data_IF_712831694949
#
_entry.id   IF_712831694949
#
_cell.length_a   1.000
_cell.length_b   1.000
_cell.length_c   1.000
_cell.angle_alpha   90.00
_cell.angle_beta   90.00
_cell.angle_gamma   90.00
#
_symmetry.space_group_name_H-M   'P 1'
#
loop_
_entity.id
_entity.type
_entity.pdbx_description
1 polymer ?
#
# COMPACT_ATOMS: atom_id res chain seq x y z
N UNK A 1 -1.43 22.49 -2.83
CA UNK A 1 -3.28 21.98 -3.11
C UNK A 1 -2.91 21.44 -1.84
N UNK A 2 -3.99 20.93 -0.70
CA UNK A 2 -3.84 20.53 0.43
C UNK A 2 -4.00 18.75 0.27
N UNK A 3 -3.41 17.49 0.69
CA UNK A 3 -3.58 16.37 0.25
C UNK A 3 -5.06 15.87 0.70
N UNK A 4 -5.60 15.55 0.04
CA UNK A 4 -6.91 14.77 0.42
C UNK A 4 -7.40 13.41 0.58
N UNK A 5 -7.80 12.96 2.43
CA UNK A 5 -8.00 11.87 2.64
C UNK A 5 -9.77 12.08 3.47
N UNK A 6 -9.82 10.38 2.92
CA UNK A 6 -10.96 9.83 3.46
C UNK A 6 -10.55 9.14 4.88
N UNK A 7 -11.40 9.37 5.94
CA UNK A 7 -11.08 8.31 6.86
C UNK A 7 -12.47 7.58 7.23
N UNK A 8 -13.03 6.56 7.35
CA UNK A 8 -13.57 5.48 7.67
C UNK A 8 -13.84 5.23 8.58
N UNK A 9 -14.67 5.46 10.10
CA UNK A 9 -14.13 5.03 11.47
C UNK A 9 -15.61 5.73 12.20
N UNK A 10 -16.37 4.83 12.74
CA UNK A 10 -17.35 5.32 13.76
C UNK A 10 -17.22 5.82 14.82
N UNK A 11 -16.11 5.81 15.57
CA UNK A 11 -15.84 6.68 16.67
C UNK A 11 -15.63 7.91 16.29
N UNK A 12 -17.10 8.68 16.41
CA UNK A 12 -16.58 10.31 16.05
C UNK A 12 -15.76 10.74 16.77
N UNK A 13 -15.38 10.48 17.88
CA UNK A 13 -14.52 11.19 18.83
C UNK A 13 -12.72 10.94 18.41
N UNK A 14 -12.42 9.78 18.04
CA UNK A 14 -11.33 9.17 17.19
C UNK A 14 -11.45 9.95 15.93
N UNK A 15 -12.54 10.16 15.02
CA UNK A 15 -12.39 10.72 13.50
C UNK A 15 -11.76 11.98 13.62
N UNK A 16 -12.84 13.05 14.90
CA UNK A 16 -12.46 14.51 14.73
C UNK A 16 -11.08 14.74 15.39
N UNK A 17 -11.11 14.02 16.73
CA UNK A 17 -9.38 14.18 16.93
C UNK A 17 -8.34 14.02 15.56
N UNK A 18 -8.45 12.64 14.92
CA UNK A 18 -7.54 12.68 13.94
C UNK A 18 -7.53 13.37 12.60
N UNK A 19 -9.13 13.82 12.45
CA UNK A 19 -9.07 15.12 11.50
C UNK A 19 -8.75 16.03 11.99
N UNK A 20 -8.59 16.19 13.01
CA UNK A 20 -8.18 17.85 13.61
C UNK A 20 -6.33 17.75 13.16
N UNK A 21 -5.94 16.61 14.14
CA UNK A 21 -4.16 16.88 13.97
C UNK A 21 -3.97 16.53 12.69
N UNK A 22 -4.68 15.87 11.59
CA UNK A 22 -4.17 15.70 10.65
C UNK A 22 -4.35 17.19 9.43
N UNK A 23 -5.24 17.93 9.39
CA UNK A 23 -5.63 19.15 9.68
C UNK A 23 -4.14 20.00 9.78
N UNK A 24 -4.17 20.18 10.98
CA UNK A 24 -2.85 20.93 11.12
C UNK A 24 -1.95 20.95 10.81
N UNK A 25 -1.47 19.57 10.20
CA UNK A 25 -0.04 18.80 9.27
C UNK A 25 -0.59 19.10 7.82
N UNK A 26 -1.14 19.97 7.43
CA UNK A 26 -1.51 20.51 5.91
C UNK A 26 -2.45 19.69 5.23
N UNK A 27 -3.42 18.33 5.69
CA UNK A 27 -4.36 17.56 4.96
C UNK A 27 -5.73 18.16 4.88
N UNK A 28 -6.56 17.41 4.19
CA UNK A 28 -7.85 17.60 4.01
C UNK A 28 -8.51 16.13 4.51
N UNK A 29 -9.18 16.14 5.68
CA UNK A 29 -9.78 15.31 6.01
C UNK A 29 -11.79 14.50 5.51
N UNK A 30 -12.00 13.96 4.80
CA UNK A 30 -13.75 13.69 4.85
C UNK A 30 -13.88 12.71 5.92
N UNK A 31 -14.71 13.07 6.43
CA UNK A 31 -15.14 12.03 7.90
C UNK A 31 -16.02 11.18 7.34
N UNK A 32 -16.41 10.04 7.42
CA UNK A 32 -17.26 8.75 7.26
C UNK A 32 -17.67 8.02 8.32
N UNK A 33 -18.89 7.93 9.35
CA UNK A 33 -19.08 7.14 10.10
C UNK A 33 -19.60 5.60 9.60
N UNK A 34 -19.86 5.21 8.61
CA UNK A 34 -19.97 3.92 8.22
C UNK A 34 -19.45 3.48 6.53
N UNK A 35 -19.01 2.49 6.52
CA UNK A 35 -18.85 1.70 5.25
C UNK A 35 -19.18 2.10 3.87
N UNK A 36 -20.69 2.43 4.35
CA UNK A 36 -21.96 2.95 2.84
C UNK A 36 -21.23 4.26 2.48
N UNK A 37 -21.10 5.33 3.34
CA UNK A 37 -21.00 6.30 3.57
C UNK A 37 -19.55 6.64 2.74
N UNK A 38 -18.50 5.98 3.25
CA UNK A 38 -17.23 5.96 2.72
C UNK A 38 -17.00 5.66 1.32
N UNK A 39 -17.92 4.49 0.86
CA UNK A 39 -17.82 3.30 -0.43
C UNK A 39 -18.67 4.60 -1.45
N UNK A 40 -19.88 5.34 -0.98
CA UNK A 40 -20.38 6.38 -1.98
C UNK A 40 -19.16 7.61 -1.91
N UNK A 41 -18.91 8.13 -1.00
CA UNK A 41 -17.60 9.20 -1.18
C UNK A 41 -16.69 8.78 -2.22
N UNK A 42 -16.17 7.87 -2.44
CA UNK A 42 -15.25 7.19 -3.41
C UNK A 42 -15.97 7.08 -4.73
N UNK A 43 -17.15 6.50 -5.02
CA UNK A 43 -17.33 6.18 -6.32
C UNK A 43 -17.78 7.52 -6.96
N UNK A 44 -18.54 8.72 -6.02
CA UNK A 44 -18.75 10.07 -6.17
C UNK A 44 -18.49 11.27 -5.52
N UNK A 45 -16.98 11.49 -5.31
CA UNK A 45 -16.49 12.53 -4.53
C UNK A 45 -17.48 13.99 -4.71
N UNK A 46 -17.96 14.77 -3.52
CA UNK A 46 -18.59 15.73 -3.77
C UNK A 46 -17.91 17.05 -4.25
N UNK A 47 -16.50 16.99 -4.18
CA UNK A 47 -15.46 17.97 -4.70
C UNK A 47 -15.16 17.43 -6.31
N UNK A 48 -15.85 16.56 -6.64
CA UNK A 48 -15.11 16.14 -7.51
C UNK A 48 -13.44 15.57 -7.52
N UNK A 49 -13.15 15.46 -6.57
CA UNK A 49 -11.58 15.43 -6.16
C UNK A 49 -11.32 14.16 -5.24
N UNK A 50 -10.79 13.04 -6.55
CA UNK A 50 -10.92 11.82 -5.42
C UNK A 50 -9.96 11.58 -4.12
N UNK A 51 -9.82 10.67 -3.19
CA UNK A 51 -9.40 11.01 -2.20
C UNK A 51 -7.96 10.08 -2.52
N UNK A 52 -6.85 10.99 -2.13
CA UNK A 52 -5.32 10.53 -2.17
C UNK A 52 -4.86 9.17 -1.52
N UNK A 53 -5.45 9.39 -0.33
CA UNK A 53 -5.16 8.09 0.81
C UNK A 53 -6.80 7.53 1.78
N UNK A 54 -7.25 6.27 2.01
CA UNK A 54 -8.05 6.16 3.04
C UNK A 54 -7.47 5.47 3.84
N UNK A 55 -8.04 6.00 5.38
CA UNK A 55 -8.08 5.42 6.45
C UNK A 55 -9.22 5.06 6.75
N UNK A 56 -9.20 3.50 7.13
CA UNK A 56 -10.31 1.87 7.44
C UNK A 56 -10.31 1.88 8.51
N UNK A 57 -10.74 1.75 9.24
CA UNK A 57 -11.34 0.91 10.56
C UNK A 57 -12.03 -0.48 10.07
N UNK A 58 -11.36 -1.32 10.61
CA UNK A 58 -11.89 -2.65 10.60
C UNK A 58 -13.54 -3.37 10.81
N UNK A 59 -13.96 -1.87 12.29
CA UNK A 59 -14.65 -2.46 12.70
C UNK A 59 -15.87 -1.62 12.51
N UNK A 60 -16.71 -1.70 11.16
CA UNK A 60 -17.19 -0.69 10.95
C UNK A 60 -18.84 -1.41 11.45
N UNK A 61 -20.02 -0.31 11.99
CA UNK A 61 -21.23 -1.06 12.15
C UNK A 61 -21.65 -1.87 11.03
N UNK A 62 -22.03 -1.57 9.66
CA UNK A 62 -22.49 -1.52 8.88
C UNK A 62 -22.05 -2.79 7.60
N UNK A 63 -20.69 -2.96 7.93
CA UNK A 63 -19.78 -3.49 6.83
C UNK A 63 -18.73 -3.76 7.65
N UNK A 64 -17.77 -5.08 7.83
CA UNK A 64 -16.94 -5.49 7.59
C UNK A 64 -15.61 -4.56 7.04
N UNK A 65 -14.30 -4.23 7.30
CA UNK A 65 -13.58 -3.13 6.60
C UNK A 65 -12.65 -4.15 5.70
N UNK A 66 -12.69 -5.13 6.19
CA UNK A 66 -11.47 -5.97 4.92
C UNK A 66 -13.07 -6.08 3.74
N UNK A 67 -14.18 -5.86 4.09
CA UNK A 67 -14.75 -6.27 2.84
C UNK A 67 -14.88 -4.91 2.41
N UNK A 68 -14.79 -3.79 2.83
CA UNK A 68 -14.27 -2.56 1.97
C UNK A 68 -13.52 -2.58 1.20
N UNK A 69 -12.23 -2.69 1.86
CA UNK A 69 -10.65 -3.06 1.18
C UNK A 69 -11.36 -3.56 -0.19
N UNK A 70 -11.98 -4.77 0.13
CA UNK A 70 -11.81 -5.96 -1.27
C UNK A 70 -12.86 -5.10 -2.00
N UNK A 71 -14.10 -4.35 -2.03
CA UNK A 71 -14.97 -3.58 -3.10
C UNK A 71 -14.09 -2.49 -3.38
N UNK A 72 -12.81 -1.89 -2.60
CA UNK A 72 -12.05 -0.59 -3.28
C UNK A 72 -11.68 -2.06 -4.15
N UNK A 73 -10.62 -2.50 -3.90
CA UNK A 73 -9.21 -3.64 -5.20
C UNK A 73 -10.28 -4.13 -6.22
N UNK A 74 -11.80 -4.53 -5.85
CA UNK A 74 -12.43 -4.73 -6.78
C UNK A 74 -12.61 -3.79 -8.03
N UNK A 75 -13.23 -2.49 -7.75
CA UNK A 75 -13.36 -1.39 -8.60
C UNK A 75 -12.48 -1.19 -9.52
N UNK A 76 -13.07 -0.51 -10.79
CA UNK A 76 -12.38 -0.23 -11.75
C UNK A 76 -11.60 1.18 -12.12
N UNK A 77 -10.75 1.59 -12.54
CA UNK A 77 -9.78 2.79 -12.20
C UNK A 77 -9.45 3.34 -11.18
N UNK A 78 -9.30 4.29 -10.98
CA UNK A 78 -8.50 4.95 -10.05
C UNK A 78 -8.46 4.43 -8.85
N UNK A 79 -9.84 4.55 -8.53
CA UNK A 79 -10.14 4.10 -7.12
C UNK A 79 -9.73 2.40 -6.80
N UNK A 80 -9.20 1.66 -7.53
CA UNK A 80 -8.94 0.11 -7.23
C UNK A 80 -7.35 0.40 -7.02
N UNK A 81 -6.40 1.85 -7.15
CA UNK A 81 -5.48 2.00 -6.59
C UNK A 81 -5.37 2.76 -5.33
N UNK A 82 -5.98 3.52 -5.38
CA UNK A 82 -6.31 4.18 -3.93
C UNK A 82 -5.58 3.84 -2.42
N UNK A 83 -4.52 4.51 -1.92
CA UNK A 83 -3.82 3.63 -0.98
C UNK A 83 -4.79 3.60 0.18
N UNK A 84 -4.60 2.49 0.97
CA UNK A 84 -5.68 1.85 1.94
C UNK A 84 -4.68 1.87 3.51
N UNK A 85 -4.50 2.67 4.39
CA UNK A 85 -3.98 2.52 5.86
C UNK A 85 -5.36 1.73 6.28
N UNK A 86 -4.95 0.54 6.92
CA UNK A 86 -5.96 0.04 7.82
C UNK A 86 -5.63 0.60 9.43
N UNK A 87 -7.06 0.92 9.97
CA UNK A 87 -6.77 0.83 11.74
C UNK A 87 -7.23 -0.71 12.43
N UNK A 88 -6.65 -1.73 13.35
CA UNK A 88 -7.09 -2.38 13.56
C UNK A 88 -7.64 -2.90 14.95
N UNK A 89 -8.30 -3.60 15.91
CA UNK A 89 -8.26 -3.50 17.52
C UNK A 89 -6.70 -4.06 17.75
N UNK A 90 -6.07 -4.32 18.61
CA UNK A 90 -4.81 -4.19 19.04
C UNK A 90 -5.28 -5.73 19.39
N UNK A 91 -4.43 -7.02 18.54
CA UNK A 91 -4.63 -8.73 19.09
C UNK A 91 -4.54 -9.73 18.36
N UNK A 92 -5.38 -9.26 16.96
CA UNK A 92 -6.10 -10.48 16.17
C UNK A 92 -4.41 -10.41 14.63
N UNK A 93 -3.20 -10.75 14.44
CA UNK A 93 -2.33 -11.13 13.62
C UNK A 93 -2.88 -12.02 12.26
N UNK A 94 -4.10 -12.41 12.72
CA UNK A 94 -5.12 -13.11 11.15
C UNK A 94 -5.78 -11.75 10.66
N UNK A 95 -6.13 -10.88 10.94
CA UNK A 95 -7.56 -9.80 10.67
C UNK A 95 -5.95 -8.93 9.83
N UNK A 96 -4.65 -8.84 10.11
CA UNK A 96 -3.39 -7.89 9.95
C UNK A 96 -3.27 -8.24 8.18
N UNK A 97 -2.97 -10.09 8.36
CA UNK A 97 -2.51 -10.55 7.18
C UNK A 97 -3.71 -10.96 6.51
N UNK A 98 -4.58 -10.84 6.71
CA UNK A 98 -5.94 -11.06 5.89
C UNK A 98 -6.23 -9.35 5.36
N UNK A 99 -5.67 -8.02 5.63
CA UNK A 99 -5.94 -7.27 5.26
C UNK A 99 -4.87 -7.01 4.38
N UNK A 100 -3.76 -7.08 4.52
CA UNK A 100 -2.57 -7.16 3.81
C UNK A 100 -2.80 -8.17 2.45
N UNK A 101 -3.39 -9.31 2.44
CA UNK A 101 -3.40 -10.00 1.52
C UNK A 101 -4.70 -9.53 0.84
N UNK A 102 -5.74 -8.45 1.52
CA UNK A 102 -6.77 -8.15 0.66
C UNK A 102 -6.04 -7.03 -0.47
N UNK A 103 -4.97 -6.39 -0.06
CA UNK A 103 -4.16 -5.44 -0.65
C UNK A 103 -4.78 -4.09 0.03
N UNK A 104 -4.18 -4.02 1.13
CA UNK A 104 -4.23 -2.82 2.14
C UNK A 104 -2.57 -2.09 1.89
N UNK A 105 -1.98 -1.06 1.75
CA UNK A 105 -0.93 -0.78 2.11
C UNK A 105 -0.35 -0.69 3.10
N UNK A 106 -0.72 -0.29 4.55
CA UNK A 106 -0.53 -0.54 5.53
C UNK A 106 -1.16 -0.76 6.39
N UNK A 107 -1.10 -1.34 8.09
CA UNK A 107 -2.13 -1.39 8.58
C UNK A 107 -1.43 -0.55 10.29
N UNK A 108 -2.23 -0.17 11.79
CA UNK A 108 -1.97 0.67 12.39
C UNK A 108 -3.01 0.14 13.38
N UNK A 109 -2.23 -0.63 14.63
CA UNK A 109 -3.13 -0.86 15.76
C UNK A 109 -3.44 0.21 16.50
N UNK A 110 -4.72 -0.23 16.80
CA UNK A 110 -5.33 0.92 17.87
C UNK A 110 -5.22 -0.03 19.22
N UNK A 111 -4.71 1.09 20.47
CA UNK A 111 -4.51 2.07 20.49
C UNK A 111 -3.57 2.88 19.78
N UNK A 112 -3.24 4.07 18.88
CA UNK A 112 -2.03 4.73 18.02
C UNK A 112 -1.69 6.22 18.70
N UNK A 113 -0.28 6.36 18.57
CA UNK A 113 -0.43 7.69 18.37
C UNK A 113 -0.41 8.63 17.23
N UNK A 114 -1.09 9.80 17.19
CA UNK A 114 -1.84 10.22 16.08
C UNK A 114 -0.01 11.00 15.19
N UNK A 115 1.10 11.14 16.04
CA UNK A 115 2.25 11.22 15.17
C UNK A 115 2.73 9.92 14.58
N UNK A 116 2.89 8.75 14.67
CA UNK A 116 3.03 7.36 13.95
C UNK A 116 1.67 7.11 12.89
N UNK A 117 0.67 7.80 13.05
CA UNK A 117 -0.44 7.62 12.18
C UNK A 117 -0.20 8.85 10.72
N UNK A 118 0.31 9.77 11.08
CA UNK A 118 0.91 11.11 10.48
C UNK A 118 2.28 10.73 9.58
N UNK A 119 2.75 9.81 10.21
CA UNK A 119 4.44 9.44 9.77
C UNK A 119 3.92 8.49 8.26
N UNK A 120 3.07 7.70 8.97
CA UNK A 120 2.30 6.18 8.20
C UNK A 120 2.11 7.32 6.72
N UNK A 121 1.07 7.64 7.02
CA UNK A 121 0.17 8.48 5.59
C UNK A 121 1.60 9.63 4.80
N UNK A 122 2.45 10.37 5.80
CA UNK A 122 3.38 10.73 4.84
C UNK A 122 4.29 9.41 3.87
N UNK A 123 4.14 8.42 4.67
CA UNK A 123 5.04 7.47 3.69
C UNK A 123 4.27 7.19 2.44
N UNK A 124 3.47 6.61 2.49
CA UNK A 124 2.47 6.24 1.56
C UNK A 124 2.08 7.49 0.56
N UNK A 125 1.83 8.53 0.75
CA UNK A 125 1.73 9.22 -0.36
C UNK A 125 3.02 10.48 -0.90
N UNK A 126 4.03 10.17 -0.17
CA UNK A 126 5.09 10.52 -1.01
C UNK A 126 5.75 9.63 -1.96
N UNK A 127 5.26 8.54 -1.96
CA UNK A 127 5.60 8.11 -3.29
C UNK A 127 5.02 7.98 -4.32
N UNK A 128 3.78 8.63 -3.99
CA UNK A 128 2.75 9.23 -5.29
C UNK A 128 3.43 10.78 -6.01
N UNK A 129 4.48 11.28 -5.21
CA UNK A 129 4.83 12.71 -5.51
C UNK A 129 6.57 12.50 -6.10
N UNK A 130 7.30 11.66 -5.68
CA UNK A 130 8.48 11.33 -5.79
C UNK A 130 8.59 10.88 -7.27
N UNK A 131 8.27 10.81 -8.02
CA UNK A 131 8.45 10.39 -9.39
C UNK A 131 10.24 11.49 -9.48
N UNK A 132 11.05 11.18 -8.58
CA UNK A 132 13.17 11.71 -9.34
C UNK A 132 13.36 11.61 -10.32
N UNK A 133 13.90 12.42 -11.36
CA UNK A 133 14.02 12.35 -12.67
C UNK A 133 15.53 11.49 -12.44
N UNK A 134 15.02 10.12 -12.48
CA UNK A 134 15.73 9.12 -12.67
C UNK A 134 16.08 8.76 -14.16
N UNK A 135 17.35 8.72 -14.74
CA UNK A 135 17.73 8.58 -16.15
C UNK A 135 17.20 7.37 -16.73
N UNK A 136 16.20 6.46 -16.03
CA UNK A 136 15.90 5.26 -16.85
C UNK A 136 14.72 4.92 -16.27
N UNK A 137 13.61 6.14 -16.94
CA UNK A 137 12.27 5.64 -16.77
C UNK A 137 11.38 4.22 -16.79
N UNK A 138 12.13 3.09 -17.88
CA UNK A 138 11.61 2.03 -17.68
C UNK A 138 13.11 0.94 -17.85
N UNK A 139 12.63 0.23 -16.77
CA UNK A 139 13.55 -1.08 -16.56
C UNK A 139 12.81 -2.70 -17.02
N UNK A 140 13.61 -2.89 -17.70
CA UNK A 140 13.69 -3.85 -18.40
C UNK A 140 14.37 -5.53 -18.01
N UNK A 141 13.97 -6.58 -17.58
CA UNK A 141 14.50 -7.50 -17.41
C UNK A 141 13.29 -8.79 -17.97
N UNK A 142 14.39 -9.52 -18.91
CA UNK A 142 13.83 -10.48 -19.94
C UNK A 142 12.13 -9.92 -20.46
N UNK A 143 11.14 -10.57 -20.15
CA UNK A 143 9.73 -10.24 -20.42
C UNK A 143 9.51 -9.29 -19.88
N UNK A 144 9.88 -9.01 -18.61
CA UNK A 144 9.29 -7.81 -17.26
C UNK A 144 10.05 -6.64 -17.72
N UNK A 145 8.70 -5.98 -17.59
CA UNK A 145 9.04 -4.04 -17.75
C UNK A 145 7.98 -3.89 -16.85
N UNK A 146 8.91 -2.61 -16.41
CA UNK A 146 8.58 -1.83 -14.88
C UNK A 146 8.47 -0.59 -15.44
N UNK A 147 7.80 0.15 -15.46
CA UNK A 147 7.59 1.96 -16.36
C UNK A 147 7.12 2.67 -14.50
N UNK A 148 8.00 3.51 -14.22
CA UNK A 148 8.21 4.15 -13.48
C UNK A 148 7.18 5.52 -13.25
N UNK A 149 7.15 5.79 -14.51
CA UNK A 149 6.49 6.85 -14.32
C UNK A 149 5.06 6.25 -15.13
N UNK A 150 4.52 5.89 -15.43
CA UNK A 150 3.26 5.31 -16.16
C UNK A 150 3.10 4.79 -14.36
N UNK A 151 3.70 3.75 -13.32
CA UNK A 151 3.51 3.11 -12.48
C UNK A 151 3.01 2.18 -12.78
N UNK A 152 3.08 1.21 -14.44
CA UNK A 152 2.62 0.07 -14.45
C UNK A 152 3.99 -0.90 -14.42
N UNK A 153 3.29 -2.23 -14.34
CA UNK A 153 4.01 -3.25 -14.75
C UNK A 153 3.40 -4.35 -15.85
N UNK A 154 4.24 -4.80 -16.56
CA UNK A 154 4.13 -5.63 -17.45
C UNK A 154 4.61 -7.33 -17.49
N UNK A 155 4.12 -7.56 -18.14
CA UNK A 155 4.87 -9.61 -17.93
C UNK A 155 4.49 -9.74 -19.20
N UNK A 156 5.27 -10.00 -20.94
CA UNK A 156 5.15 -10.65 -22.07
C UNK A 156 4.30 -9.43 -22.62
N UNK A 157 4.22 -8.24 -22.45
CA UNK A 157 3.36 -7.10 -22.68
C UNK A 157 2.18 -7.24 -22.12
N UNK A 158 1.33 -7.90 -21.00
CA UNK A 158 0.14 -7.87 -20.06
C UNK A 158 0.41 -7.11 -19.22
N UNK A 159 -0.70 -6.33 -18.51
CA UNK A 159 -0.02 -5.30 -17.58
C UNK A 159 -0.63 -6.24 -16.05
N UNK A 160 0.00 -6.30 -15.37
CA UNK A 160 0.14 -6.87 -13.94
C UNK A 160 -0.60 -5.52 -13.45
N UNK A 161 -1.59 -6.64 -12.16
CA UNK A 161 -2.44 -5.70 -11.34
C UNK A 161 -1.46 -5.70 -10.15
N UNK A 162 -0.85 -4.61 -9.73
CA UNK A 162 -0.17 -4.32 -8.07
C UNK A 162 -1.02 -3.24 -7.38
N UNK A 163 -0.89 -3.02 -6.23
CA UNK A 163 -1.01 -1.91 -5.62
C UNK A 163 0.03 -0.93 -5.68
N UNK A 164 -0.16 0.28 -5.05
CA UNK A 164 0.71 1.24 -5.01
C UNK A 164 1.80 0.74 -4.51
N UNK A 165 1.60 0.43 -2.92
CA UNK A 165 2.42 0.35 -2.30
C UNK A 165 3.33 -1.21 -2.53
N UNK A 166 2.73 -2.29 -3.58
CA UNK A 166 3.60 -3.50 -4.06
C UNK A 166 4.00 -3.31 -5.63
N UNK A 167 4.23 -1.83 -6.29
CA UNK A 167 4.94 -1.08 -7.18
C UNK A 167 5.92 -0.61 -6.53
N UNK A 168 5.79 -0.08 -5.64
CA UNK A 168 7.18 0.43 -4.52
C UNK A 168 8.09 -0.29 -4.16
N UNK A 169 7.71 -1.49 -3.72
CA UNK A 169 8.38 -2.96 -3.29
C UNK A 169 9.15 -3.34 -4.33
N UNK A 170 8.43 -3.50 -5.55
CA UNK A 170 8.82 -3.90 -6.75
C UNK A 170 10.09 -3.60 -7.70
N UNK A 171 10.23 -1.99 -7.44
CA UNK A 171 10.81 -0.65 -7.93
C UNK A 171 11.98 -0.67 -7.18
N UNK A 172 11.76 -0.72 -5.72
CA UNK A 172 13.22 -1.05 -4.83
C UNK A 172 14.14 -2.00 -5.43
N UNK A 173 13.05 -3.04 -5.16
CA UNK A 173 14.34 -4.53 -5.60
C UNK A 173 14.68 -4.81 -6.60
N UNK A 174 14.32 -4.24 -7.89
CA UNK A 174 14.79 -3.87 -9.26
C UNK A 174 15.69 -2.82 -10.05
N UNK A 175 15.59 -2.02 -8.93
CA UNK A 175 16.79 -0.92 -8.60
C UNK A 175 18.11 -1.55 -8.30
N UNK A 176 17.98 -2.63 -7.43
CA UNK A 176 18.99 -3.09 -6.79
C UNK A 176 18.97 -4.65 -7.00
N UNK A 177 18.55 -4.93 -8.32
CA UNK A 177 18.70 -6.56 -9.29
C UNK A 177 20.48 -6.87 -8.60
N UNK A 178 19.91 -8.43 -8.21
CA UNK A 178 21.42 -9.33 -7.67
C UNK A 178 21.79 -8.85 -6.50
N UNK A 179 21.44 -8.05 -5.80
CA UNK A 179 21.48 -7.60 -4.33
C UNK A 179 20.63 -8.21 -3.54
N UNK A 180 21.33 -9.14 -2.55
CA UNK A 180 20.05 -9.16 -1.36
C UNK A 180 20.39 -8.13 -0.25
N UNK A 181 18.59 -8.25 -0.33
CA UNK A 181 18.11 -6.96 0.57
C UNK A 181 17.59 -7.10 1.87
N UNK A 182 17.61 -7.48 2.88
CA UNK A 182 16.88 -7.55 4.29
C UNK A 182 15.41 -6.93 4.04
N UNK A 183 14.45 -7.35 4.69
CA UNK A 183 13.35 -6.61 5.39
C UNK A 183 13.39 -5.40 5.69
N UNK A 184 14.32 -5.39 6.33
CA UNK A 184 14.52 -3.77 7.13
C UNK A 184 14.87 -3.15 5.86
N UNK A 185 15.72 -3.02 4.93
CA UNK A 185 16.43 -2.77 3.92
C UNK A 185 15.41 -2.17 2.78
N UNK A 186 14.40 -3.33 2.29
CA UNK A 186 13.40 -3.15 1.76
C UNK A 186 12.94 -1.82 2.05
N UNK A 187 12.25 -2.10 3.36
CA UNK A 187 11.29 -0.94 4.14
C UNK A 187 11.65 0.20 4.19
N UNK A 188 13.13 0.36 4.97
CA UNK A 188 13.62 1.70 4.50
C UNK A 188 13.93 2.05 3.22
N UNK A 189 13.91 1.31 2.47
CA UNK A 189 13.95 1.76 0.92
C UNK A 189 12.62 2.35 0.39
N UNK A 190 11.70 1.91 0.73
CA UNK A 190 9.86 2.18 0.32
C UNK A 190 9.78 3.15 1.83
N UNK A 191 9.91 3.16 2.83
CA UNK A 191 8.96 4.07 4.15
C UNK A 191 9.92 4.36 4.80
N UNK A 192 11.11 4.81 4.60
CA UNK A 192 12.22 5.40 4.86
C UNK A 192 12.67 5.20 6.68
N UNK A 193 11.99 4.30 7.45
CA UNK A 193 12.06 3.52 8.80
C UNK A 193 12.21 2.37 8.80
N UNK A 194 13.26 2.10 9.91
CA UNK A 194 13.09 1.01 10.84
C UNK A 194 12.26 0.17 10.90
N UNK A 195 12.11 -1.25 10.82
CA UNK A 195 10.98 -2.06 10.99
C UNK A 195 10.91 -2.24 13.10
N UNK A 196 9.73 -2.12 13.07
CA UNK A 196 9.42 -2.70 14.02
C UNK A 196 9.64 -4.45 14.24
N UNK A 197 9.91 -4.75 15.27
CA UNK A 197 11.17 -6.17 15.16
C UNK A 197 10.04 -7.51 15.17
N UNK A 198 8.95 -7.24 14.56
CA UNK A 198 8.03 -8.52 14.40
C UNK A 198 6.95 -7.81 12.97
N UNK A 199 7.68 -7.13 12.13
CA UNK A 199 6.50 -6.92 10.74
C UNK A 199 6.50 -7.88 9.92
N UNK A 200 5.60 -8.92 9.40
CA UNK A 200 5.82 -9.57 8.44
C UNK A 200 5.43 -8.76 7.07
N UNK A 201 4.61 -7.54 7.09
CA UNK A 201 3.92 -7.23 6.05
C UNK A 201 4.81 -7.70 4.42
N UNK A 202 5.84 -7.39 4.65
CA UNK A 202 6.95 -7.52 3.44
C UNK A 202 6.59 -8.98 2.88
N UNK A 203 6.56 -9.92 3.81
CA UNK A 203 6.34 -11.51 3.21
C UNK A 203 5.31 -11.90 2.61
N UNK A 204 3.74 -10.71 3.02
CA UNK A 204 2.71 -11.08 2.24
C UNK A 204 2.40 -10.66 0.94
N UNK A 205 3.09 -9.24 0.69
CA UNK A 205 3.18 -8.43 -0.45
C UNK A 205 4.27 -9.03 -1.37
N UNK A 206 5.13 -9.45 -1.04
CA UNK A 206 6.16 -10.34 -1.84
C UNK A 206 5.45 -11.36 -2.38
N UNK A 207 4.45 -12.31 -1.65
CA UNK A 207 3.87 -13.41 -1.97
C UNK A 207 2.92 -12.89 -3.07
N UNK A 208 1.93 -11.45 -3.19
CA UNK A 208 1.12 -11.09 -4.03
C UNK A 208 1.77 -10.20 -5.16
N UNK A 209 3.14 -9.42 -4.76
CA UNK A 209 3.62 -9.00 -5.97
C UNK A 209 4.27 -10.45 -7.15
N UNK A 210 4.54 -11.75 -6.68
CA UNK A 210 5.03 -12.86 -6.83
C UNK A 210 3.69 -13.40 -7.85
N UNK A 211 2.67 -13.11 -7.25
CA UNK A 211 1.43 -14.02 -7.96
C UNK A 211 1.35 -13.27 -9.10
N UNK A 212 1.80 -11.80 -9.19
CA UNK A 212 1.66 -10.90 -10.24
C UNK A 212 2.46 -11.25 -11.15
N UNK A 213 3.52 -11.46 -10.90
CA UNK A 213 4.46 -11.24 -12.25
C UNK A 213 5.82 -12.25 -12.52
N UNK A 214 5.44 -13.55 -11.71
CA UNK A 214 6.09 -14.63 -11.86
C UNK A 214 4.67 -15.77 -12.57
N UNK A 215 5.29 -16.66 -13.29
CA UNK A 215 5.08 -18.01 -13.82
C UNK A 215 4.34 -19.10 -13.15
N UNK A 216 5.46 -19.02 -12.27
CA UNK A 216 4.89 -20.31 -10.85
C UNK A 216 5.53 -19.30 -9.62
N UNK A 217 4.55 -19.07 -8.58
CA UNK A 217 4.81 -18.08 -7.85
C UNK A 217 5.24 -19.06 -6.49
N UNK A 218 4.86 -20.41 -6.62
CA UNK A 218 5.51 -21.09 -5.15
C UNK A 218 7.28 -21.75 -5.59
N UNK A 219 7.88 -21.61 -7.25
CA UNK A 219 9.11 -21.34 -7.60
C UNK A 219 9.59 -20.09 -7.92
N UNK A 220 9.52 -18.94 -7.47
CA UNK A 220 9.69 -17.72 -8.11
C UNK A 220 11.28 -17.78 -8.64
N UNK A 221 11.27 -17.29 -9.65
CA UNK A 221 12.66 -16.81 -10.38
C UNK A 221 13.21 -16.05 -10.38
N UNK A 222 12.05 -14.94 -10.02
CA UNK A 222 12.51 -12.93 -10.59
C UNK A 222 12.39 -12.86 -8.85
N UNK A 223 12.07 -12.83 -8.27
CA UNK A 223 11.77 -12.65 -6.38
C UNK A 223 12.35 -13.39 -5.87
N UNK A 224 13.37 -13.86 -5.78
CA UNK A 224 13.76 -15.18 -4.81
C UNK A 224 14.22 -15.07 -3.28
N UNK A 225 13.74 -15.77 -2.43
CA UNK A 225 13.58 -16.10 -1.20
C UNK A 225 15.47 -16.21 -0.91
N UNK A 226 15.85 -15.50 -0.21
CA UNK A 226 17.15 -16.21 0.23
C UNK A 226 17.07 -16.18 1.92
N UNK A 227 16.94 -17.34 2.68
CA UNK A 227 16.54 -17.88 3.97
C UNK A 227 17.42 -17.24 4.93
N UNK A 228 17.00 -16.46 5.84
CA UNK A 228 17.98 -15.88 7.07
C UNK A 228 18.34 -14.26 6.41
N UNK A 229 17.95 -14.24 5.40
CA UNK A 229 18.76 -12.61 5.04
C UNK A 229 17.88 -11.96 4.65
N UNK A 230 16.74 -12.46 3.48
CA UNK A 230 15.78 -11.88 3.12
C UNK A 230 15.60 -11.78 1.20
N UNK A 231 15.17 -11.16 0.73
CA UNK A 231 14.90 -11.15 -1.14
C UNK A 231 15.89 -10.59 -1.81
N UNK A 232 16.33 -11.19 -2.79
CA UNK A 232 17.05 -10.95 -4.08
C UNK A 232 16.40 -10.99 -5.16
N UNK A 233 15.99 -9.69 -6.43
CA UNK A 233 15.47 -9.27 -7.58
C UNK A 233 16.68 -10.14 -8.53
N UNK A 234 16.26 -11.00 -9.20
CA UNK A 234 17.27 -11.77 -10.49
C UNK A 234 17.67 -10.94 -11.40
N UNK A 235 18.79 -10.55 -12.08
CA UNK A 235 18.93 -10.03 -12.91
C UNK A 235 19.16 -10.75 -14.20
N UNK A 236 19.01 -11.78 -13.92
CA UNK A 236 18.47 -12.76 -15.57
C UNK A 236 17.32 -13.53 -15.08
N UNK A 237 15.97 -13.41 -15.74
CA UNK A 237 15.04 -13.84 -15.49
C UNK A 237 14.13 -14.49 -16.21
N UNK A 238 14.96 -14.67 -17.31
CA UNK A 238 14.57 -15.24 -19.04
C UNK A 238 15.66 -16.78 -19.27
#
# INVERSE_FOLDING_TARGET
MSAQLLMIEDDSRLAHMVGEYLGQSGFTVTECATAQAGLTHLQNPPSGTAPELVILDLMLPDMDGLEVCRRIRAAQGDMAQIPVLMLTAKGDPLDRIIGLELGADDYLPKPFEPRELLARIRAILRRRVEGAPVANKLLRFGSLEIDRDARAVTVAGQLCDLTAYQFDLLVALAERAGRVLSRDQIMEAVRGRELEAFDRSIDVHMGRIRAAIEADPKNPKRIVTVRGAGYVFAKQQD
#
